data_IF_966691913212
#
_entry.id   IF_966691913212
#
_cell.length_a   1.000
_cell.length_b   1.000
_cell.length_c   1.000
_cell.angle_alpha   90.00
_cell.angle_beta   90.00
_cell.angle_gamma   90.00
#
_symmetry.space_group_name_H-M   'P 1'
#
loop_
_entity.id
_entity.type
_entity.pdbx_description
1 polymer ?
#
# COMPACT_ATOMS: atom_id res chain seq x y z
N UNK A 1 26.27 10.04 27.51
CA UNK A 1 26.68 8.48 27.20
C UNK A 1 25.50 8.16 25.67
N UNK A 2 26.01 8.34 24.69
CA UNK A 2 25.46 8.58 23.67
C UNK A 2 26.11 6.89 22.82
N UNK A 3 24.89 5.70 22.92
CA UNK A 3 25.21 4.88 22.28
C UNK A 3 24.51 4.90 20.69
N UNK A 4 25.65 5.45 19.84
CA UNK A 4 25.46 5.47 18.20
C UNK A 4 25.48 3.91 17.95
N UNK A 5 24.82 3.52 17.89
CA UNK A 5 24.29 2.00 16.88
C UNK A 5 24.25 1.78 15.83
N UNK A 6 25.43 2.33 15.06
CA UNK A 6 25.39 2.11 13.43
C UNK A 6 25.25 0.78 13.21
N UNK A 7 24.05 0.26 12.54
CA UNK A 7 23.78 -0.49 11.70
C UNK A 7 24.19 -0.20 10.23
N UNK A 8 25.72 -0.23 9.97
CA UNK A 8 26.33 -0.64 8.79
C UNK A 8 26.01 -2.37 8.27
N UNK A 9 25.68 -2.89 7.21
CA UNK A 9 26.29 -3.78 6.68
C UNK A 9 25.43 -5.32 6.70
N UNK A 10 25.09 -5.34 5.87
CA UNK A 10 24.75 -6.85 5.00
C UNK A 10 24.28 -6.58 3.46
N UNK A 11 25.81 -6.96 3.25
CA UNK A 11 25.80 -7.02 1.09
C UNK A 11 26.05 -8.63 1.77
N UNK A 12 24.58 -8.90 0.81
CA UNK A 12 24.83 -10.37 0.86
C UNK A 12 25.10 -11.03 -0.89
N UNK A 13 26.08 -11.05 -1.05
CA UNK A 13 26.51 -10.82 -2.74
C UNK A 13 26.42 -12.55 -2.52
N UNK A 14 25.00 -13.15 -3.40
CA UNK A 14 24.83 -14.16 -4.34
C UNK A 14 24.57 -14.39 -5.54
N UNK A 15 25.82 -14.51 -6.31
CA UNK A 15 25.58 -15.10 -7.68
C UNK A 15 25.70 -16.42 -7.73
N UNK A 16 24.36 -16.75 -8.43
CA UNK A 16 24.12 -18.28 -9.04
C UNK A 16 23.34 -17.98 -10.49
N UNK A 17 24.76 -18.37 -11.28
CA UNK A 17 24.44 -18.53 -12.68
C UNK A 17 23.84 -19.96 -13.05
N UNK A 18 22.61 -20.09 -13.32
CA UNK A 18 21.96 -20.76 -14.23
C UNK A 18 21.82 -21.03 -15.44
N UNK A 19 22.11 -21.37 -16.70
CA UNK A 19 21.98 -20.92 -17.64
C UNK A 19 20.82 -22.58 -18.05
N UNK A 20 19.64 -22.34 -18.48
CA UNK A 20 18.84 -23.78 -18.65
C UNK A 20 18.34 -23.30 -20.63
N UNK A 21 18.46 -23.63 -21.31
CA UNK A 21 17.92 -23.37 -22.64
C UNK A 21 17.32 -24.52 -22.77
N UNK A 22 15.82 -24.76 -23.18
CA UNK A 22 14.74 -25.12 -23.13
C UNK A 22 13.79 -24.64 -24.63
N UNK A 23 13.76 -24.96 -25.47
CA UNK A 23 12.87 -24.54 -26.61
C UNK A 23 11.57 -25.59 -26.54
N UNK A 24 10.49 -24.52 -27.52
CA UNK A 24 9.29 -25.45 -27.98
C UNK A 24 8.31 -25.59 -27.80
N UNK A 25 7.41 -24.81 -28.15
CA UNK A 25 5.76 -25.50 -28.04
C UNK A 25 4.77 -24.71 -28.40
N UNK A 26 5.12 -24.41 -29.68
CA UNK A 26 3.79 -23.55 -30.53
C UNK A 26 2.59 -24.54 -30.71
N UNK A 27 1.32 -24.03 -30.94
CA UNK A 27 -0.12 -24.82 -31.35
C UNK A 27 -0.97 -25.17 -30.61
N UNK A 28 -1.66 -24.24 -30.75
CA UNK A 28 -3.01 -24.26 -31.36
C UNK A 28 -4.85 -24.19 -31.08
N UNK A 29 -4.87 -23.00 -31.04
CA UNK A 29 -6.63 -23.27 -32.43
C UNK A 29 -7.74 -22.99 -30.73
N UNK A 30 -8.18 -21.78 -30.71
CA UNK A 30 -9.65 -22.34 -30.82
C UNK A 30 -10.67 -23.27 -29.88
N UNK A 31 -11.68 -22.41 -29.18
CA UNK A 31 -12.93 -22.61 -29.51
C UNK A 31 -13.35 -22.51 -28.24
N UNK A 32 -14.42 -21.06 -28.25
CA UNK A 32 -15.78 -20.32 -27.62
C UNK A 32 -16.83 -21.42 -26.52
N UNK A 33 -16.89 -20.56 -25.07
CA UNK A 33 -18.07 -20.96 -25.11
C UNK A 33 -18.18 -21.55 -23.39
N UNK A 34 -19.02 -19.95 -22.90
CA UNK A 34 -20.43 -20.32 -22.27
C UNK A 34 -19.78 -20.73 -20.46
N UNK A 35 -20.28 -19.28 -19.97
CA UNK A 35 -20.95 -19.54 -18.55
C UNK A 35 -20.49 -20.17 -17.56
N UNK A 36 -19.51 -19.63 -16.48
CA UNK A 36 -19.48 -20.19 -15.25
C UNK A 36 -19.23 -19.07 -14.33
N UNK A 37 -20.27 -18.62 -13.66
CA UNK A 37 -20.37 -17.59 -12.04
C UNK A 37 -19.45 -18.38 -11.39
N UNK A 38 -18.30 -17.99 -10.82
CA UNK A 38 -17.20 -18.79 -10.06
C UNK A 38 -16.65 -17.55 -9.19
N UNK A 39 -16.88 -17.20 -8.57
CA UNK A 39 -16.26 -16.34 -7.52
C UNK A 39 -14.66 -16.52 -7.17
N UNK A 40 -14.07 -16.92 -8.03
CA UNK A 40 -12.49 -17.67 -7.77
C UNK A 40 -11.73 -16.20 -7.39
N UNK A 41 -11.32 -16.01 -5.66
CA UNK A 41 -10.08 -15.13 -5.63
C UNK A 41 -9.12 -15.17 -6.48
N UNK A 42 -8.69 -14.49 -6.81
CA UNK A 42 -7.35 -14.39 -7.85
C UNK A 42 -6.82 -14.11 -6.82
N UNK A 43 -5.61 -14.55 -6.31
CA UNK A 43 -4.69 -14.89 -5.89
C UNK A 43 -3.93 -13.81 -6.53
N UNK A 44 -3.64 -12.91 -7.35
CA UNK A 44 -3.05 -12.08 -8.59
C UNK A 44 -1.62 -11.83 -7.52
N UNK A 45 -0.50 -12.70 -7.86
CA UNK A 45 0.79 -12.07 -7.06
C UNK A 45 1.61 -11.42 -7.79
N UNK A 46 0.82 -10.36 -8.25
CA UNK A 46 1.57 -9.43 -9.07
C UNK A 46 2.52 -8.79 -7.77
N UNK A 47 3.62 -8.92 -8.39
CA UNK A 47 4.75 -7.72 -7.52
C UNK A 47 4.38 -6.60 -7.83
N UNK A 48 3.44 -6.31 -6.68
CA UNK A 48 2.88 -4.67 -6.59
C UNK A 48 4.05 -3.60 -6.11
N UNK A 49 4.83 -2.73 -6.53
CA UNK A 49 5.55 -2.19 -6.87
C UNK A 49 5.09 -1.50 -5.46
N UNK A 50 5.89 -1.54 -4.24
CA UNK A 50 5.76 -0.82 -2.81
C UNK A 50 5.43 0.33 -2.58
N UNK A 51 4.01 0.68 -2.52
CA UNK A 51 2.88 1.66 -2.83
C UNK A 51 3.29 2.94 -1.46
N UNK A 52 3.49 3.41 -1.09
CA UNK A 52 3.67 3.91 -0.27
C UNK A 52 2.45 5.42 0.00
N UNK A 53 1.49 4.88 0.70
CA UNK A 53 0.26 6.44 0.86
C UNK A 53 0.39 7.48 1.79
N UNK A 54 0.18 8.58 1.81
CA UNK A 54 0.11 9.76 2.65
C UNK A 54 -1.29 9.43 3.45
N UNK A 55 -1.15 9.48 4.83
CA UNK A 55 -3.03 9.98 5.15
C UNK A 55 -2.99 10.50 6.20
N UNK A 56 -4.02 11.32 6.00
CA UNK A 56 -4.45 12.40 6.70
C UNK A 56 -5.53 12.06 7.79
N UNK A 57 -5.39 11.88 9.02
CA UNK A 57 -6.60 11.60 9.99
C UNK A 57 -7.13 12.24 11.36
N UNK A 58 -8.20 11.85 11.23
CA UNK A 58 -9.12 12.96 12.70
C UNK A 58 -7.67 12.51 13.98
N UNK A 59 -7.49 13.65 15.27
CA UNK A 59 -6.91 12.93 16.29
C UNK A 59 -7.55 11.86 16.92
N UNK A 60 -8.77 11.51 17.21
CA UNK A 60 -9.37 10.73 17.72
C UNK A 60 -8.98 8.96 17.13
N UNK A 61 -8.41 8.81 16.12
CA UNK A 61 -7.91 8.01 15.84
C UNK A 61 -6.36 7.45 15.67
N UNK A 62 -5.33 8.22 16.60
CA UNK A 62 -4.22 8.26 16.30
C UNK A 62 -3.72 7.12 17.31
N UNK A 63 -4.69 6.31 18.08
CA UNK A 63 -4.51 4.83 19.07
C UNK A 63 -4.93 3.87 17.98
N UNK A 64 -5.84 3.93 17.11
CA UNK A 64 -6.36 2.57 16.14
C UNK A 64 -5.78 3.06 15.09
N UNK A 65 -5.55 3.58 14.43
CA UNK A 65 -5.17 3.68 13.19
C UNK A 65 -3.54 2.71 12.74
N UNK A 66 -2.92 3.38 13.35
CA UNK A 66 -1.18 2.98 13.58
C UNK A 66 -1.71 1.01 13.95
N UNK A 67 -2.65 0.61 14.60
CA UNK A 67 -2.75 -0.96 14.26
C UNK A 67 -3.64 -1.45 12.88
N UNK A 68 -4.23 -0.69 12.69
CA UNK A 68 -4.22 -0.83 11.39
C UNK A 68 -3.81 -0.95 10.36
N UNK A 69 -3.00 -0.29 10.09
CA UNK A 69 -1.86 0.08 9.04
C UNK A 69 -0.85 -0.60 9.08
N UNK A 70 -0.48 -1.18 10.50
CA UNK A 70 0.53 -2.27 10.56
C UNK A 70 0.08 -3.54 9.75
N UNK A 71 -1.24 -4.47 10.17
CA UNK A 71 -1.99 -5.58 10.28
C UNK A 71 -1.89 -5.41 8.18
N UNK A 72 -2.69 -4.14 7.83
CA UNK A 72 -2.75 -3.36 6.25
C UNK A 72 -0.92 -4.17 5.42
N UNK A 73 -0.43 -3.57 6.19
CA UNK A 73 1.10 -3.27 5.50
C UNK A 73 1.79 -4.89 5.62
N UNK A 74 0.89 -6.04 6.58
CA UNK A 74 1.52 -7.18 6.63
C UNK A 74 0.50 -7.64 5.27
N UNK A 75 -0.57 -7.67 4.99
CA UNK A 75 -1.59 -7.97 4.44
C UNK A 75 -1.23 -7.90 3.05
N UNK A 76 -0.98 -6.62 2.57
CA UNK A 76 -0.93 -5.96 1.25
C UNK A 76 0.52 -5.46 0.77
N UNK A 77 1.65 -5.50 1.57
CA UNK A 77 2.97 -4.97 1.48
C UNK A 77 2.89 -3.22 1.32
N UNK A 78 1.96 -2.97 1.49
CA UNK A 78 1.56 -1.40 1.10
C UNK A 78 2.50 -0.37 2.59
N UNK A 79 2.77 0.39 2.30
CA UNK A 79 3.56 1.31 3.41
C UNK A 79 2.62 2.48 3.46
N UNK A 80 3.13 3.05 4.71
CA UNK A 80 2.24 4.56 5.10
C UNK A 80 3.67 5.34 5.39
N UNK A 81 3.34 6.83 4.57
CA UNK A 81 4.04 7.86 5.28
C UNK A 81 3.42 7.98 6.48
N UNK A 82 4.70 8.94 7.17
CA UNK A 82 4.37 9.49 8.60
C UNK A 82 2.35 10.45 8.57
N UNK A 83 1.83 9.32 9.16
CA UNK A 83 0.23 9.47 9.04
C UNK A 83 -0.05 11.25 10.03
N UNK A 84 -0.61 12.28 9.01
CA UNK A 84 -0.68 13.48 9.93
C UNK A 84 -2.10 13.15 10.74
N UNK A 85 -2.17 13.51 12.30
CA UNK A 85 -3.19 13.44 12.92
C UNK A 85 -3.13 14.67 13.69
N UNK A 86 -4.90 15.50 13.13
CA UNK A 86 -4.99 16.84 13.30
C UNK A 86 -6.68 16.97 12.98
N UNK A 87 -7.35 17.45 13.60
CA UNK A 87 -8.00 18.50 13.51
C UNK A 87 -8.68 18.07 12.38
N UNK A 88 -9.72 17.69 12.25
CA UNK A 88 -10.48 17.57 10.94
C UNK A 88 -10.66 18.54 9.63
N UNK A 89 -11.09 19.79 10.82
CA UNK A 89 -10.96 21.25 9.71
C UNK A 89 -9.75 21.12 9.14
N UNK A 90 -8.85 21.07 10.33
CA UNK A 90 -7.08 21.73 9.99
C UNK A 90 -6.56 20.55 8.56
N UNK A 91 -7.27 19.72 8.73
CA UNK A 91 -6.92 18.65 7.15
C UNK A 91 -7.30 19.12 5.97
N UNK A 92 -9.06 19.55 6.21
CA UNK A 92 -9.08 20.06 4.88
C UNK A 92 -8.37 21.34 4.68
N UNK A 93 -8.21 22.38 5.42
CA UNK A 93 -7.33 23.26 4.87
C UNK A 93 -6.13 23.05 4.51
N UNK A 94 -5.38 22.27 5.20
CA UNK A 94 -4.29 21.65 4.21
C UNK A 94 -4.35 21.09 3.32
N UNK A 95 -5.37 20.22 2.30
CA UNK A 95 -6.05 19.79 1.36
C UNK A 95 -5.92 20.66 0.68
N UNK A 96 -6.50 22.13 0.64
CA UNK A 96 -7.08 23.10 -0.15
C UNK A 96 -5.96 24.25 -0.08
N UNK A 97 -4.90 24.03 0.90
CA UNK A 97 -3.88 25.14 0.31
C UNK A 97 -2.76 23.72 -0.21
N UNK A 98 -3.00 22.77 -1.23
CA UNK A 98 -2.18 22.23 -2.04
C UNK A 98 -1.40 20.77 -1.38
N UNK A 99 -1.74 20.32 -0.22
CA UNK A 99 -1.06 19.62 0.25
C UNK A 99 -1.34 17.94 -0.41
N UNK A 100 -0.60 17.07 -0.47
CA UNK A 100 -0.67 15.50 -1.58
C UNK A 100 -0.71 15.46 -0.45
N UNK A 101 -2.42 14.39 -0.43
CA UNK A 101 -3.19 13.45 0.25
C UNK A 101 -3.27 12.07 -0.69
N UNK A 102 -3.31 11.09 -0.38
CA UNK A 102 -3.81 9.77 -0.78
C UNK A 102 -5.07 9.33 -0.16
N UNK A 103 -5.42 9.76 1.30
CA UNK A 103 -6.75 9.10 2.25
C UNK A 103 -6.44 9.90 3.40
N UNK A 104 -8.12 10.84 3.53
CA UNK A 104 -8.14 11.49 3.79
C UNK A 104 -9.58 10.69 4.89
N UNK A 105 -9.41 10.56 6.87
CA UNK A 105 -10.36 10.22 7.70
C UNK A 105 -10.68 11.53 8.91
N UNK A 106 -11.75 11.86 8.25
CA UNK A 106 -12.27 12.94 9.23
C UNK A 106 -13.29 12.21 10.06
N UNK A 107 -13.54 12.94 11.32
CA UNK A 107 -14.29 12.64 12.84
C UNK A 107 -15.82 12.61 12.24
N UNK A 108 -16.20 13.31 11.38
CA UNK A 108 -17.62 13.81 11.18
C UNK A 108 -17.86 13.78 9.24
N UNK A 109 -19.02 13.35 9.11
CA UNK A 109 -19.77 13.73 8.11
C UNK A 109 -19.59 15.18 6.92
N UNK A 110 -20.04 16.16 8.07
CA UNK A 110 -19.57 17.29 7.25
C UNK A 110 -18.43 17.86 7.28
N UNK A 111 -17.57 17.73 8.02
CA UNK A 111 -16.13 17.54 7.80
C UNK A 111 -15.35 17.03 6.42
N UNK A 112 -16.00 15.53 5.72
CA UNK A 112 -15.75 15.00 4.68
C UNK A 112 -16.82 15.80 3.67
N UNK A 113 -17.94 16.32 4.08
CA UNK A 113 -18.60 16.71 2.80
C UNK A 113 -17.65 18.29 2.90
N UNK A 114 -17.05 18.78 3.65
CA UNK A 114 -16.44 19.89 3.36
C UNK A 114 -14.84 19.44 2.47
N UNK A 115 -14.41 18.91 2.29
CA UNK A 115 -13.27 18.08 1.73
C UNK A 115 -13.50 18.03 -0.18
N UNK A 116 -15.20 17.63 -0.33
CA UNK A 116 -15.28 17.46 -2.00
C UNK A 116 -15.06 18.74 -2.35
#
# INVERSE_FOLDING_TARGET
MFDLVSRRGFVSLSAVAAAGLGLAGCSGSKTSELAGSDAGSAKSSSKKKAVELQVFAANSLERALPEVQELYTEQTGTTFADTQFKASGDLVEQMRAGATVDVLITASKGTMDDAE
#
